data_IF_264647249710
#
_entry.id   IF_264647249710
#
_cell.length_a   1.000
_cell.length_b   1.000
_cell.length_c   1.000
_cell.angle_alpha   90.00
_cell.angle_beta   90.00
_cell.angle_gamma   90.00
#
_symmetry.space_group_name_H-M   'P 1'
#
loop_
_entity.id
_entity.type
_entity.pdbx_description
1 polymer ?
#
# COMPACT_ATOMS: atom_id res chain seq x y z
N UNK A 1 4.18 -68.14 -4.53
CA UNK A 1 3.00 -67.14 -4.55
C UNK A 1 3.24 -67.20 -3.33
N UNK A 2 3.90 -66.47 -2.52
CA UNK A 2 3.76 -65.64 -0.89
C UNK A 2 3.05 -64.50 -0.92
N UNK A 3 1.78 -64.91 -0.10
CA UNK A 3 1.11 -64.28 0.73
C UNK A 3 1.47 -63.45 2.27
N UNK A 4 1.65 -62.02 1.62
CA UNK A 4 1.76 -61.33 3.08
C UNK A 4 0.73 -60.59 3.54
N UNK A 5 0.24 -60.63 4.63
CA UNK A 5 -0.90 -59.85 5.56
C UNK A 5 -0.50 -58.72 5.91
N UNK A 6 -1.34 -57.86 5.66
CA UNK A 6 -1.04 -56.60 5.81
C UNK A 6 -2.20 -56.26 7.50
N UNK A 7 -1.45 -56.11 8.61
CA UNK A 7 -2.08 -55.99 9.95
C UNK A 7 -2.17 -54.14 9.88
N UNK A 8 -3.33 -53.74 10.06
CA UNK A 8 -4.01 -52.65 10.30
C UNK A 8 -3.54 -52.29 11.52
N UNK A 9 -2.93 -51.43 12.37
CA UNK A 9 -3.11 -51.06 13.50
C UNK A 9 -4.40 -49.67 13.29
N UNK A 10 -5.64 -49.41 13.89
CA UNK A 10 -5.89 -48.63 14.15
C UNK A 10 -5.44 -47.43 15.95
N UNK A 11 -5.05 -46.31 15.69
CA UNK A 11 -4.95 -45.68 16.37
C UNK A 11 -6.02 -44.82 16.97
N UNK A 12 -6.31 -45.59 18.35
CA UNK A 12 -7.88 -44.41 18.74
C UNK A 12 -7.30 -43.35 19.66
N UNK A 13 -7.68 -42.38 19.16
CA UNK A 13 -7.41 -40.64 19.38
C UNK A 13 -8.32 -40.76 19.87
N UNK A 14 -8.55 -40.48 21.42
CA UNK A 14 -9.57 -39.85 22.36
C UNK A 14 -9.28 -38.64 22.35
N UNK A 15 -10.60 -37.59 21.75
CA UNK A 15 -10.51 -36.35 21.62
C UNK A 15 -11.70 -36.11 22.97
N UNK A 16 -10.85 -35.77 23.89
CA UNK A 16 -11.74 -34.69 25.02
C UNK A 16 -11.74 -33.35 25.08
N UNK A 17 -12.88 -33.30 24.34
CA UNK A 17 -13.46 -31.48 23.96
C UNK A 17 -13.75 -30.52 25.31
N UNK A 18 -13.25 -29.77 25.64
CA UNK A 18 -12.83 -29.01 27.02
C UNK A 18 -13.90 -27.34 26.56
N UNK A 19 -15.02 -27.37 26.99
CA UNK A 19 -16.39 -26.41 26.99
C UNK A 19 -15.69 -25.16 27.14
N UNK A 20 -16.00 -24.01 26.88
CA UNK A 20 -15.67 -22.53 26.65
C UNK A 20 -16.49 -21.94 28.00
N UNK A 21 -15.65 -21.88 28.86
CA UNK A 21 -15.61 -20.41 30.14
C UNK A 21 -16.13 -19.44 29.36
N UNK A 22 -17.30 -18.68 29.69
CA UNK A 22 -17.51 -17.02 29.51
C UNK A 22 -17.00 -16.84 30.15
N UNK A 23 -16.09 -14.86 29.81
CA UNK A 23 -16.11 -13.86 30.59
C UNK A 23 -15.47 -13.80 32.20
N UNK A 24 -14.65 -13.06 32.04
CA UNK A 24 -14.33 -12.09 32.90
C UNK A 24 -13.04 -11.33 32.46
N UNK A 25 -13.41 -10.37 31.62
CA UNK A 25 -12.07 -9.36 30.98
C UNK A 25 -12.32 -8.46 31.53
N UNK A 26 -11.40 -7.59 33.00
CA UNK A 26 -11.61 -6.64 33.37
C UNK A 26 -11.29 -5.17 32.73
N UNK A 27 -12.59 -4.45 32.64
CA UNK A 27 -12.95 -3.20 31.96
C UNK A 27 -11.38 -2.32 32.37
N UNK A 28 -10.06 -2.17 31.46
CA UNK A 28 -9.04 -1.53 31.16
C UNK A 28 -10.07 -0.16 31.23
N UNK A 29 -10.28 1.15 31.96
CA UNK A 29 -11.02 2.38 31.80
C UNK A 29 -10.25 3.02 30.78
N UNK A 30 -10.20 3.33 29.73
CA UNK A 30 -10.24 4.49 28.62
C UNK A 30 -9.65 6.02 29.28
N UNK A 31 -8.73 6.54 29.20
CA UNK A 31 -9.24 7.99 29.85
C UNK A 31 -9.53 8.78 28.68
N UNK A 32 -11.09 9.37 29.21
CA UNK A 32 -11.81 10.21 28.21
C UNK A 32 -10.72 11.72 28.36
N UNK A 33 -10.49 11.78 27.18
CA UNK A 33 -9.50 13.48 26.89
C UNK A 33 -10.64 14.29 26.62
N UNK A 34 -11.18 15.18 27.51
CA UNK A 34 -12.24 15.84 27.66
C UNK A 34 -11.71 17.52 26.80
N UNK A 35 -11.20 17.91 25.98
CA UNK A 35 -10.55 19.56 26.22
C UNK A 35 -11.93 20.46 26.70
N UNK A 36 -11.46 20.81 27.53
CA UNK A 36 -11.97 22.47 28.05
C UNK A 36 -11.53 23.38 27.06
N UNK A 37 -12.60 24.02 26.20
CA UNK A 37 -12.35 24.96 25.83
C UNK A 37 -13.04 25.73 26.90
N UNK A 38 -12.10 27.17 27.43
CA UNK A 38 -12.92 28.02 28.50
C UNK A 38 -12.59 29.10 27.83
N UNK A 39 -14.14 29.88 27.40
CA UNK A 39 -14.34 31.27 26.96
C UNK A 39 -14.02 32.17 27.91
N UNK A 40 -13.04 32.89 28.06
CA UNK A 40 -12.90 33.97 29.23
C UNK A 40 -13.12 34.95 28.10
N UNK A 41 -14.18 35.75 28.26
CA UNK A 41 -14.71 36.97 28.46
C UNK A 41 -14.94 37.99 29.39
N UNK A 42 -14.07 38.85 29.16
CA UNK A 42 -14.24 40.66 29.65
C UNK A 42 -14.44 40.83 31.05
N UNK A 43 -12.99 41.60 31.34
CA UNK A 43 -13.62 43.45 31.53
C UNK A 43 -11.98 43.99 31.83
N UNK A 44 -12.21 44.84 31.18
CA UNK A 44 -11.17 46.49 31.02
C UNK A 44 -10.35 46.44 32.13
N UNK A 45 -9.38 47.15 32.09
CA UNK A 45 -8.25 48.11 32.40
C UNK A 45 -7.80 48.64 31.40
N UNK A 46 -8.38 50.40 30.26
CA UNK A 46 -7.63 51.12 30.02
C UNK A 46 -6.26 51.28 30.13
N UNK A 47 -5.57 51.71 28.80
CA UNK A 47 -4.53 52.34 28.40
C UNK A 47 -4.15 52.54 27.11
N UNK A 48 -4.60 53.81 26.23
CA UNK A 48 -4.08 54.04 24.95
C UNK A 48 -2.97 54.14 25.05
N UNK A 49 -2.31 53.24 23.45
CA UNK A 49 -1.01 53.92 22.68
C UNK A 49 -1.01 52.85 22.25
N UNK A 50 -0.99 52.09 20.96
CA UNK A 50 -0.30 52.46 19.69
C UNK A 50 -0.93 51.61 19.10
N UNK A 51 -1.87 52.50 17.76
CA UNK A 51 -1.95 52.78 16.89
C UNK A 51 -1.03 52.84 15.63
N UNK A 52 -0.68 52.25 14.48
CA UNK A 52 0.46 51.83 13.76
C UNK A 52 1.59 50.60 14.55
N UNK A 53 1.44 49.67 13.48
CA UNK A 53 1.56 49.29 11.83
C UNK A 53 0.86 48.17 11.60
N UNK A 54 -0.30 48.46 10.35
CA UNK A 54 -0.66 46.56 10.07
C UNK A 54 -0.22 46.97 8.74
N UNK A 55 0.78 47.29 7.89
CA UNK A 55 1.11 46.79 6.66
C UNK A 55 2.31 46.43 6.31
N UNK A 56 2.21 45.72 5.30
CA UNK A 56 4.08 44.84 4.96
C UNK A 56 4.34 43.43 5.29
N UNK A 57 3.63 42.71 5.63
CA UNK A 57 3.84 40.67 5.76
C UNK A 57 2.82 40.31 4.74
N UNK A 58 3.24 41.00 3.38
CA UNK A 58 2.24 40.09 2.52
C UNK A 58 3.16 39.99 0.64
N UNK A 59 4.14 40.47 1.07
CA UNK A 59 5.67 40.32 -0.50
C UNK A 59 6.43 39.95 -0.39
N UNK A 60 6.75 38.67 0.58
CA UNK A 60 8.00 38.09 0.57
C UNK A 60 8.22 36.34 0.63
N UNK A 61 7.65 35.77 -0.36
CA UNK A 61 7.46 34.59 -0.41
C UNK A 61 7.83 34.04 -1.84
N UNK A 62 7.76 35.17 -2.93
CA UNK A 62 8.03 34.95 -4.04
C UNK A 62 9.91 34.68 -4.70
N UNK A 63 10.68 34.97 -3.47
CA UNK A 63 12.05 34.80 -3.42
C UNK A 63 13.17 33.77 -2.90
N UNK A 64 12.30 32.95 -2.36
CA UNK A 64 13.16 31.41 -2.01
C UNK A 64 13.18 30.59 -3.47
N UNK A 65 13.80 30.10 -3.75
CA UNK A 65 13.89 28.82 -4.75
C UNK A 65 13.27 27.38 -4.11
N UNK A 66 11.95 27.48 -4.35
CA UNK A 66 11.85 25.83 -4.19
C UNK A 66 12.13 25.15 -5.19
N UNK A 67 13.38 24.66 -5.07
CA UNK A 67 13.71 23.01 -5.60
C UNK A 67 11.45 22.33 -5.50
N UNK A 68 11.23 21.80 -6.55
CA UNK A 68 9.75 21.82 -6.46
C UNK A 68 10.11 20.42 -5.55
N UNK A 69 9.33 20.55 -4.48
CA UNK A 69 8.82 19.28 -4.29
C UNK A 69 7.72 18.71 -4.61
N UNK A 70 7.65 17.34 -5.64
CA UNK A 70 6.24 17.11 -6.49
C UNK A 70 4.99 17.64 -5.63
N UNK A 71 4.28 18.56 -6.31
CA UNK A 71 2.50 18.63 -5.96
C UNK A 71 2.61 17.39 -5.85
N UNK A 72 1.74 16.94 -4.48
CA UNK A 72 0.99 15.68 -3.87
C UNK A 72 -0.01 15.55 -4.86
N UNK A 73 -0.27 14.88 -6.36
CA UNK A 73 -1.33 15.29 -6.55
C UNK A 73 -2.13 14.29 -5.83
N UNK A 74 -3.04 14.56 -5.56
CA UNK A 74 -3.97 13.79 -4.48
C UNK A 74 -4.67 12.28 -5.70
N UNK A 75 -4.46 11.44 -5.18
CA UNK A 75 -4.44 10.42 -6.24
C UNK A 75 -6.45 10.27 -6.25
N UNK A 76 -7.15 10.46 -7.16
CA UNK A 76 -8.34 10.49 -7.47
C UNK A 76 -8.64 9.18 -7.42
N UNK A 77 -9.23 8.59 -6.56
CA UNK A 77 -9.78 7.33 -5.65
C UNK A 77 -11.48 7.41 -5.70
N UNK A 78 -12.03 8.65 -5.79
CA UNK A 78 -13.01 8.80 -5.26
C UNK A 78 -14.10 8.93 -4.04
N UNK A 79 -14.73 9.77 -3.59
CA UNK A 79 -15.13 9.78 -2.56
C UNK A 79 -15.92 8.25 -1.97
N UNK A 80 -15.54 6.87 -2.16
CA UNK A 80 -16.55 5.82 -1.22
C UNK A 80 -16.19 6.19 -0.14
N UNK A 81 -17.20 5.89 0.62
CA UNK A 81 -17.47 5.97 2.46
C UNK A 81 -17.23 4.76 2.76
N UNK A 82 -16.37 4.04 3.45
CA UNK A 82 -15.96 2.91 4.14
C UNK A 82 -17.05 2.78 5.28
N UNK A 83 -18.39 3.42 5.72
CA UNK A 83 -19.69 2.98 6.07
C UNK A 83 -20.76 2.65 5.45
N UNK A 84 -20.95 3.33 3.74
CA UNK A 84 -21.76 3.13 3.10
C UNK A 84 -21.41 1.38 2.53
N UNK A 85 -19.99 1.06 1.59
CA UNK A 85 -19.44 0.10 1.15
C UNK A 85 -18.69 -1.39 1.93
N UNK A 86 -19.10 -1.12 3.38
CA UNK A 86 -18.21 -2.06 4.09
C UNK A 86 -17.19 -2.68 3.60
N UNK A 87 -16.54 -2.72 2.37
CA UNK A 87 -15.15 -3.21 1.76
C UNK A 87 -14.80 -1.54 0.80
N UNK A 88 -13.90 -0.75 1.14
CA UNK A 88 -12.99 0.23 0.30
C UNK A 88 -12.26 -1.06 -1.05
N UNK A 89 -13.21 -1.06 -1.65
CA UNK A 89 -12.07 -0.97 -3.66
C UNK A 89 -12.13 0.09 -3.99
N UNK A 90 -10.93 0.55 -4.89
CA UNK A 90 -10.73 1.76 -5.04
C UNK A 90 -11.53 1.40 -6.86
N UNK A 91 -12.69 2.21 -6.72
CA UNK A 91 -13.45 2.30 -7.97
C UNK A 91 -12.64 3.44 -9.32
N UNK A 92 -11.67 2.85 -9.48
CA UNK A 92 -10.65 3.59 -10.21
C UNK A 92 -10.96 3.76 -11.69
N UNK A 93 -10.91 5.00 -12.27
CA UNK A 93 -11.06 4.92 -14.02
C UNK A 93 -9.77 3.90 -14.67
N UNK A 94 -10.39 3.21 -15.73
CA UNK A 94 -9.32 2.75 -16.19
C UNK A 94 -7.93 3.10 -16.93
N UNK A 95 -8.43 4.33 -17.21
CA UNK A 95 -7.06 5.19 -17.40
C UNK A 95 -6.33 6.14 -15.79
N UNK A 96 -6.75 5.83 -14.70
CA UNK A 96 -6.30 5.82 -13.55
C UNK A 96 -5.26 5.28 -13.58
N UNK A 97 -6.14 3.72 -13.23
CA UNK A 97 -5.28 2.67 -13.00
C UNK A 97 -3.92 2.36 -14.05
N UNK A 98 -4.07 2.66 -15.42
CA UNK A 98 -2.61 3.09 -16.08
C UNK A 98 -1.65 3.90 -15.40
N UNK A 99 -2.48 5.01 -14.93
CA UNK A 99 -1.48 6.06 -14.15
C UNK A 99 -0.99 5.31 -12.93
N UNK A 100 -1.61 5.18 -11.98
CA UNK A 100 -0.91 4.00 -11.11
C UNK A 100 -0.29 3.09 -11.52
N UNK A 101 -0.54 2.21 -12.13
CA UNK A 101 0.82 1.12 -12.82
C UNK A 101 1.61 1.62 -12.97
N UNK A 102 2.15 2.66 -13.61
CA UNK A 102 3.39 3.96 -14.31
C UNK A 102 4.17 4.56 -12.84
N UNK A 103 3.22 4.76 -11.82
CA UNK A 103 3.95 5.29 -10.27
C UNK A 103 4.25 4.18 -9.66
N UNK A 104 3.80 2.49 -9.85
CA UNK A 104 4.34 1.54 -9.25
C UNK A 104 5.62 1.05 -10.19
N UNK A 105 5.47 1.22 -11.62
CA UNK A 105 6.94 1.13 -11.98
C UNK A 105 8.21 2.16 -11.66
N UNK A 106 7.55 3.71 -11.22
CA UNK A 106 8.88 4.29 -10.83
C UNK A 106 8.52 3.81 -9.58
N UNK A 107 8.23 3.57 -8.68
CA UNK A 107 7.81 2.97 -7.16
C UNK A 107 9.59 1.75 -7.07
N UNK A 108 9.42 0.95 -8.43
CA UNK A 108 9.86 -0.54 -8.58
C UNK A 108 11.08 -0.40 -8.61
N UNK A 109 11.49 1.33 -9.55
CA UNK A 109 13.32 1.49 -9.87
C UNK A 109 13.58 1.95 -8.95
N UNK A 110 12.42 3.31 -8.34
CA UNK A 110 13.43 4.02 -6.92
C UNK A 110 14.09 2.53 -5.66
N UNK A 111 13.58 1.57 -5.37
CA UNK A 111 13.61 0.59 -4.45
C UNK A 111 15.06 0.21 -4.52
N UNK A 112 15.97 0.36 -5.98
CA UNK A 112 16.99 0.01 -5.91
C UNK A 112 18.23 0.03 -4.62
N UNK A 113 17.97 1.24 -4.58
CA UNK A 113 19.46 1.44 -3.26
C UNK A 113 18.60 0.79 -2.05
N UNK A 114 17.81 0.84 -1.69
CA UNK A 114 17.22 -0.03 -0.87
C UNK A 114 18.06 -1.42 -0.42
N UNK A 115 17.54 -2.20 -1.69
CA UNK A 115 17.95 -3.46 -1.95
C UNK A 115 19.35 -3.59 -2.24
N UNK A 116 20.68 -2.51 -2.74
CA UNK A 116 22.01 -2.52 -2.38
C UNK A 116 22.04 -2.41 -0.90
N UNK A 117 21.39 -1.41 -0.16
CA UNK A 117 21.51 -1.54 1.28
C UNK A 117 21.09 -2.57 1.85
N UNK A 118 20.47 -3.49 1.78
CA UNK A 118 20.34 -5.18 1.92
C UNK A 118 19.37 -4.71 3.45
N UNK A 119 18.50 -3.48 3.26
CA UNK A 119 16.98 -2.83 3.76
C UNK A 119 16.00 -4.20 3.46
N UNK A 120 16.09 -5.49 3.99
CA UNK A 120 15.12 -6.41 3.59
C UNK A 120 13.72 -6.45 4.27
N UNK A 121 13.64 -6.09 5.33
CA UNK A 121 12.33 -5.06 6.29
C UNK A 121 11.90 -4.31 5.68
N UNK A 122 12.38 -3.17 4.67
CA UNK A 122 12.10 -2.09 3.98
C UNK A 122 11.72 -2.47 2.91
N UNK A 123 12.22 -3.54 2.26
CA UNK A 123 12.05 -3.76 0.71
C UNK A 123 10.80 -4.64 1.07
N UNK A 124 10.58 -5.28 2.02
CA UNK A 124 9.48 -6.16 1.93
C UNK A 124 8.35 -5.53 2.22
N UNK A 125 7.92 -4.50 2.94
CA UNK A 125 6.94 -3.68 3.50
C UNK A 125 6.86 -2.50 2.21
N UNK A 126 7.77 -2.44 1.18
CA UNK A 126 7.59 -1.61 0.19
C UNK A 126 7.27 -2.09 -1.21
N UNK A 127 7.32 -3.15 -1.08
CA UNK A 127 7.18 -4.14 -2.44
C UNK A 127 5.30 -4.30 -1.98
N UNK A 128 5.26 -5.00 -0.98
CA UNK A 128 3.83 -5.37 -0.98
C UNK A 128 2.57 -3.62 -0.63
N UNK A 129 3.31 -2.72 -0.16
CA UNK A 129 2.76 -1.60 -0.95
C UNK A 129 2.44 -1.36 -2.45
N UNK A 130 3.36 -1.75 -3.30
CA UNK A 130 3.33 -1.90 -4.30
C UNK A 130 2.18 -2.65 -5.24
N UNK A 131 1.95 -3.80 -3.86
CA UNK A 131 1.46 -4.96 -4.98
C UNK A 131 -0.06 -4.88 -4.47
N UNK A 132 -0.33 -4.31 -3.22
CA UNK A 132 -2.19 -4.54 -2.62
C UNK A 132 -2.88 -4.28 -3.66
N UNK A 133 -2.83 -3.12 -4.57
CA UNK A 133 -3.76 -2.74 -5.57
C UNK A 133 -3.50 -3.31 -7.19
N UNK A 134 -2.31 -3.91 -7.23
CA UNK A 134 -2.05 -3.78 -8.61
C UNK A 134 -2.60 -5.15 -9.38
N UNK A 135 -3.06 -6.00 -8.70
CA UNK A 135 -3.97 -7.11 -9.78
C UNK A 135 -4.91 -6.51 -9.61
N UNK A 136 -6.58 -5.83 -8.81
CA UNK A 136 -7.27 -4.92 -9.67
C UNK A 136 -7.00 -3.92 -10.51
N UNK A 137 -5.72 -3.17 -10.52
CA UNK A 137 -5.03 -2.24 -11.86
C UNK A 137 -4.86 -2.68 -13.13
N UNK A 138 -4.34 -3.76 -12.91
CA UNK A 138 -4.55 -5.03 -13.88
C UNK A 138 -5.73 -5.11 -14.91
N UNK A 139 -6.60 -5.42 -13.95
CA UNK A 139 -7.85 -5.84 -14.62
C UNK A 139 -8.49 -4.58 -15.26
N UNK A 140 -8.72 -3.33 -14.37
CA UNK A 140 -8.98 -2.29 -14.91
C UNK A 140 -8.50 -2.26 -16.18
N UNK A 141 -7.17 -1.77 -16.13
CA UNK A 141 -6.41 -1.03 -17.65
C UNK A 141 -6.65 -2.17 -18.45
N UNK A 142 -7.00 -2.84 -18.42
CA UNK A 142 -6.84 -4.34 -19.46
C UNK A 142 -8.54 -3.56 -20.24
N UNK A 143 -9.45 -2.90 -19.85
CA UNK A 143 -10.29 -2.33 -20.49
C UNK A 143 -9.83 -1.23 -21.47
N UNK A 144 -8.61 -0.42 -21.36
CA UNK A 144 -8.40 1.01 -22.11
C UNK A 144 -7.64 0.05 -23.73
N UNK A 145 -7.01 -1.28 -24.12
CA UNK A 145 -6.41 -2.02 -24.53
C UNK A 145 -7.67 -2.67 -25.95
N UNK A 146 -7.10 -2.10 -26.85
CA UNK A 146 -7.72 -3.12 -28.08
C UNK A 146 -7.57 -4.47 -28.38
N UNK A 147 -8.53 -5.21 -28.94
CA UNK A 147 -9.04 -6.91 -28.72
C UNK A 147 -7.60 -7.36 -29.26
N UNK A 148 -6.76 -6.99 -30.04
CA UNK A 148 -5.74 -7.80 -30.37
C UNK A 148 -3.98 -7.84 -29.87
N UNK A 149 -4.35 -6.86 -28.32
CA UNK A 149 -3.51 -6.88 -27.50
C UNK A 149 -3.37 -7.52 -26.26
N UNK A 150 -4.71 -7.39 -25.88
CA UNK A 150 -5.42 -8.36 -24.67
C UNK A 150 -4.69 -9.33 -24.22
N UNK A 151 -4.35 -10.79 -25.32
CA UNK A 151 -3.73 -11.75 -24.78
C UNK A 151 -2.25 -11.19 -24.45
N UNK A 152 -1.62 -10.71 -25.58
CA UNK A 152 -0.05 -10.23 -25.29
C UNK A 152 -0.26 -9.52 -23.27
N UNK A 153 -0.74 -8.58 -23.22
CA UNK A 153 -1.31 -7.83 -21.98
C UNK A 153 -1.01 -8.55 -20.99
N UNK A 154 -2.20 -9.96 -21.04
CA UNK A 154 -2.53 -10.94 -19.92
C UNK A 154 -1.34 -11.52 -19.35
N UNK A 155 -0.49 -11.82 -20.58
CA UNK A 155 0.51 -12.90 -20.67
C UNK A 155 1.33 -12.34 -19.53
N UNK A 156 2.03 -10.72 -20.25
CA UNK A 156 2.82 -10.13 -19.40
C UNK A 156 2.20 -9.85 -18.29
N UNK A 157 1.44 -9.75 -17.40
CA UNK A 157 0.46 -9.49 -15.89
C UNK A 157 0.55 -10.82 -15.14
N UNK A 158 0.61 -11.59 -16.06
CA UNK A 158 0.26 -13.26 -15.21
C UNK A 158 1.92 -13.25 -15.05
N UNK A 159 2.83 -12.89 -15.80
CA UNK A 159 4.74 -12.97 -15.10
C UNK A 159 5.00 -11.90 -14.43
N UNK A 160 4.19 -10.19 -14.51
CA UNK A 160 4.57 -9.55 -13.42
C UNK A 160 4.40 -10.34 -12.22
N UNK A 161 2.76 -10.92 -11.97
CA UNK A 161 2.44 -11.05 -10.89
C UNK A 161 2.91 -12.07 -10.13
N UNK A 162 3.61 -13.35 -10.76
CA UNK A 162 4.05 -14.45 -10.63
C UNK A 162 5.74 -13.97 -10.34
N UNK A 163 6.64 -13.01 -10.85
CA UNK A 163 7.87 -12.30 -10.48
C UNK A 163 7.75 -12.14 -9.40
N UNK A 164 6.55 -11.10 -9.08
CA UNK A 164 6.75 -10.26 -7.66
C UNK A 164 6.48 -11.19 -6.39
N UNK A 165 5.76 -12.49 -6.80
CA UNK A 165 5.48 -12.98 -5.57
C UNK A 165 6.60 -13.82 -5.45
N UNK A 166 7.21 -14.29 -6.33
CA UNK A 166 8.77 -15.16 -5.94
C UNK A 166 10.07 -13.63 -5.83
N UNK A 167 9.81 -12.43 -5.58
CA UNK A 167 10.34 -11.74 -5.00
C UNK A 167 10.16 -11.53 -4.16
N UNK A 168 8.82 -11.56 -3.43
CA UNK A 168 8.62 -11.37 -1.66
C UNK A 168 9.27 -12.31 -1.22
N UNK A 169 8.91 -13.51 -1.61
CA UNK A 169 9.15 -14.57 -0.89
C UNK A 169 10.71 -14.28 -0.82
N UNK A 170 11.56 -14.66 -2.13
CA UNK A 170 13.01 -13.94 -1.64
C UNK A 170 13.66 -13.25 -0.85
N UNK A 171 13.28 -12.16 -0.75
CA UNK A 171 13.31 -11.42 0.05
C UNK A 171 13.07 -11.10 1.24
N UNK A 172 11.89 -12.02 1.53
CA UNK A 172 11.64 -12.83 2.74
C UNK A 172 12.75 -14.02 3.60
N UNK A 173 13.03 -14.74 2.85
CA UNK A 173 14.46 -15.28 2.97
C UNK A 173 15.78 -15.25 2.75
N UNK A 174 15.75 -13.81 3.17
CA UNK A 174 16.85 -13.14 2.33
C UNK A 174 18.24 -13.65 1.54
N UNK A 175 17.83 -14.28 0.58
CA UNK A 175 18.46 -14.77 -1.15
C UNK A 175 18.73 -13.71 -1.64
N UNK A 176 20.14 -13.00 -1.20
CA UNK A 176 20.13 -11.98 -1.93
C UNK A 176 20.42 -12.35 -3.13
N UNK A 177 21.05 -13.32 -4.17
CA UNK A 177 21.08 -13.05 -5.68
C UNK A 177 19.80 -13.78 -6.35
N UNK A 178 19.20 -14.67 -5.65
CA UNK A 178 17.66 -14.66 -6.16
C UNK A 178 16.66 -12.95 -6.38
N UNK A 179 17.33 -12.81 -5.27
CA UNK A 179 16.26 -11.25 -4.72
C UNK A 179 16.67 -10.20 -6.12
N UNK A 180 18.19 -9.92 -6.11
CA UNK A 180 18.46 -9.43 -7.33
C UNK A 180 17.90 -9.80 -8.98
N UNK A 181 17.85 -11.22 -8.98
CA UNK A 181 17.46 -12.11 -10.08
C UNK A 181 15.91 -11.38 -10.54
N UNK A 182 15.05 -11.49 -9.74
CA UNK A 182 13.53 -11.89 -9.36
C UNK A 182 12.90 -10.34 -9.72
N UNK A 183 13.99 -8.80 -8.77
CA UNK A 183 13.78 -7.93 -9.00
C UNK A 183 14.19 -7.35 -10.31
N UNK A 184 15.38 -8.16 -11.34
CA UNK A 184 15.26 -7.35 -12.52
C UNK A 184 14.44 -7.81 -13.36
N UNK A 185 13.60 -8.97 -13.54
CA UNK A 185 12.81 -9.84 -13.76
C UNK A 185 11.50 -9.02 -14.16
N UNK A 186 11.31 -8.35 -12.51
CA UNK A 186 9.55 -7.45 -12.05
C UNK A 186 10.33 -6.19 -13.07
N UNK A 187 11.74 -5.89 -12.89
CA UNK A 187 11.27 -4.70 -13.67
C UNK A 187 11.38 -4.61 -15.12
N UNK A 188 11.68 -5.46 -15.68
CA UNK A 188 11.54 -6.20 -17.13
C UNK A 188 10.03 -6.47 -17.39
N UNK A 189 9.39 -6.57 -16.61
CA UNK A 189 7.90 -7.43 -16.66
C UNK A 189 7.19 -5.98 -16.87
N UNK A 190 7.28 -4.98 -15.98
CA UNK A 190 6.33 -4.09 -15.56
C UNK A 190 6.18 -2.49 -16.64
N UNK A 191 7.83 -2.86 -17.50
CA UNK A 191 8.05 -1.78 -18.40
C UNK A 191 7.71 -2.21 -19.41
N UNK A 192 7.85 -3.52 -19.62
CA UNK A 192 7.15 -4.19 -20.82
C UNK A 192 5.13 -3.75 -20.36
N UNK A 193 4.74 -4.28 -19.92
CA UNK A 193 3.57 -3.52 -19.31
C UNK A 193 3.11 -1.85 -19.63
N UNK A 194 3.86 -1.28 -18.97
CA UNK A 194 3.91 0.29 -19.41
C UNK A 194 4.51 0.39 -20.35
N UNK A 195 4.87 -0.11 -21.52
CA UNK A 195 4.89 -0.18 -23.21
C UNK A 195 3.73 -0.43 -23.59
N UNK A 196 3.01 -1.16 -23.31
CA UNK A 196 1.50 -1.75 -23.95
C UNK A 196 0.50 -1.01 -23.16
N UNK A 197 0.86 -0.34 -22.18
CA UNK A 197 -0.69 0.99 -21.88
C UNK A 197 -0.38 2.37 -22.60
N UNK A 198 0.96 2.37 -23.28
CA UNK A 198 1.81 4.00 -23.76
C UNK A 198 0.75 3.90 -25.05
#
# INVERSE_FOLDING_TARGET
MTSFTNSTFFIHVNQKFPTPQSHHCSRLSLPIIRASFQPQQNNVIISNRRKLVTTFLATSLAALGLNGTPVAVAENWGTHSFLREWFFEPGLSPEDAAARIKQTAEGLHSMRDMLDTMSWRYVMFYIRLKQAYLSQDLKNAMSTLPQGRKDKYVKTANELVDNMAEFDYYVRTPKVYESYLYYEKTLKSIDDLVALLG
#
